data_IF_059878151997
#
_entry.id   IF_059878151997
#
_cell.length_a   1.000
_cell.length_b   1.000
_cell.length_c   1.000
_cell.angle_alpha   90.00
_cell.angle_beta   90.00
_cell.angle_gamma   90.00
#
_symmetry.space_group_name_H-M   'P 1'
#
loop_
_entity.id
_entity.type
_entity.pdbx_description
1 polymer ?
#
# COMPACT_ATOMS: atom_id res chain seq x y z
N UNK A 1 -7.14 18.57 -21.92
CA UNK A 1 -7.61 19.09 -20.74
C UNK A 1 -6.58 18.08 -19.72
N UNK A 2 -6.14 19.44 -19.11
CA UNK A 2 -5.54 18.20 -18.34
C UNK A 2 -6.13 18.78 -16.80
N UNK A 3 -6.11 17.20 -15.93
CA UNK A 3 -6.36 17.04 -14.58
C UNK A 3 -5.53 18.10 -13.98
N UNK A 4 -5.90 18.63 -13.09
CA UNK A 4 -5.17 19.18 -12.10
C UNK A 4 -5.35 18.10 -10.74
N UNK A 5 -3.92 17.27 -10.64
CA UNK A 5 -4.23 16.28 -9.54
C UNK A 5 -3.24 16.87 -8.42
N UNK A 6 -3.85 16.85 -7.40
CA UNK A 6 -3.46 17.88 -6.45
C UNK A 6 -2.61 16.18 -5.55
N UNK A 7 -0.85 16.39 -6.25
CA UNK A 7 -0.33 14.98 -5.27
C UNK A 7 0.57 15.58 -4.13
N UNK A 8 0.56 15.46 -3.04
CA UNK A 8 1.47 15.58 -1.89
C UNK A 8 2.41 14.07 -1.65
N UNK A 9 3.25 14.16 -1.26
CA UNK A 9 4.52 12.91 -1.27
C UNK A 9 5.15 13.39 0.09
N UNK A 10 4.51 12.78 0.50
CA UNK A 10 5.09 12.58 2.58
C UNK A 10 5.79 10.80 2.55
N UNK A 11 7.17 11.65 2.71
CA UNK A 11 8.14 10.75 3.55
C UNK A 11 8.07 10.07 4.87
N UNK A 12 7.19 8.69 5.13
CA UNK A 12 6.96 8.09 5.98
C UNK A 12 8.19 7.17 6.13
N UNK A 13 9.26 7.23 7.50
CA UNK A 13 9.89 6.89 7.69
C UNK A 13 9.65 5.34 8.58
N UNK A 14 9.18 4.32 7.67
CA UNK A 14 9.19 3.23 8.16
C UNK A 14 9.81 2.48 7.00
N UNK A 15 10.22 1.34 7.49
CA UNK A 15 11.21 0.25 6.75
C UNK A 15 10.15 0.00 5.33
N UNK A 16 9.94 0.16 4.54
CA UNK A 16 8.87 0.76 3.83
C UNK A 16 7.28 -0.03 3.64
N UNK A 17 6.84 0.87 3.60
CA UNK A 17 4.95 0.37 3.53
C UNK A 17 4.91 -0.89 3.17
N UNK A 18 4.47 -1.89 4.11
CA UNK A 18 4.76 -3.55 3.89
C UNK A 18 3.35 -3.84 3.20
N UNK A 19 2.50 -3.01 2.77
CA UNK A 19 1.37 -3.51 1.78
C UNK A 19 2.02 -3.14 0.57
N UNK A 20 2.76 -2.16 0.41
CA UNK A 20 3.45 -1.89 -0.75
C UNK A 20 4.35 -2.92 -1.30
N UNK A 21 5.31 -3.45 -0.65
CA UNK A 21 6.23 -4.41 -0.74
C UNK A 21 5.01 -6.03 -1.36
N UNK A 22 4.27 -6.02 -0.63
CA UNK A 22 3.20 -7.07 -0.70
C UNK A 22 3.09 -7.30 -2.15
N UNK A 23 2.24 -5.79 -2.45
CA UNK A 23 1.72 -5.67 -3.96
C UNK A 23 2.23 -5.98 -4.63
N UNK A 24 3.36 -5.47 -4.57
CA UNK A 24 4.92 -5.63 -5.36
C UNK A 24 5.43 -6.99 -6.06
N UNK A 25 5.45 -7.47 -4.90
CA UNK A 25 5.90 -9.10 -4.83
C UNK A 25 4.56 -9.65 -5.74
N UNK A 26 3.49 -9.28 -5.02
CA UNK A 26 2.22 -10.04 -5.96
C UNK A 26 2.22 -9.90 -7.19
N UNK A 27 2.44 -8.26 -7.54
CA UNK A 27 3.01 -8.41 -8.97
C UNK A 27 3.87 -8.79 -9.87
N UNK A 28 4.98 -8.85 -9.11
CA UNK A 28 6.20 -9.54 -9.74
C UNK A 28 6.44 -11.00 -10.13
N UNK A 29 5.19 -11.87 -9.16
CA UNK A 29 5.17 -12.96 -9.36
C UNK A 29 3.43 -13.31 -10.00
N UNK A 30 3.35 -12.43 -10.86
CA UNK A 30 1.86 -12.96 -11.34
C UNK A 30 2.43 -12.83 -13.24
N UNK A 31 1.98 -13.88 -13.86
CA UNK A 31 2.41 -13.90 -15.25
C UNK A 31 1.51 -13.04 -16.19
N UNK A 32 0.79 -12.33 -15.77
CA UNK A 32 -0.52 -11.20 -15.99
C UNK A 32 0.29 -9.74 -16.63
N UNK A 33 0.47 -9.38 -17.11
CA UNK A 33 0.79 -7.38 -17.53
C UNK A 33 0.34 -6.66 -16.67
N UNK A 34 -1.21 -7.04 -16.31
CA UNK A 34 -2.23 -6.44 -15.33
C UNK A 34 -2.80 -6.84 -14.95
N UNK A 35 -3.07 -7.20 -13.39
CA UNK A 35 -4.11 -8.11 -12.48
C UNK A 35 -4.77 -6.58 -11.81
N UNK A 36 -5.98 -7.28 -12.01
CA UNK A 36 -7.22 -6.79 -11.36
C UNK A 36 -7.35 -7.07 -10.14
N UNK A 37 -7.54 -6.82 -8.71
CA UNK A 37 -7.94 -7.19 -7.68
C UNK A 37 -9.26 -7.03 -6.85
N UNK A 38 -10.54 -7.60 -7.59
CA UNK A 38 -11.85 -6.83 -7.33
C UNK A 38 -12.25 -6.78 -5.56
N UNK A 39 -11.34 -7.99 -4.89
CA UNK A 39 -11.46 -8.30 -3.58
C UNK A 39 -9.75 -7.94 -2.64
N UNK A 40 -10.07 -7.16 -1.66
CA UNK A 40 -8.43 -7.24 -1.19
C UNK A 40 -8.19 -8.57 -0.41
N UNK A 41 -7.05 -9.24 -1.35
CA UNK A 41 -6.15 -10.34 -0.52
C UNK A 41 -6.28 -10.36 0.78
N UNK A 42 -6.67 -11.65 1.45
CA UNK A 42 -6.41 -11.52 2.95
C UNK A 42 -5.67 -11.12 3.87
N UNK A 43 -4.01 -11.52 2.91
CA UNK A 43 -3.12 -10.91 3.14
C UNK A 43 -2.77 -9.48 3.68
N UNK A 44 -3.26 -8.87 2.03
CA UNK A 44 -3.00 -7.20 2.66
C UNK A 44 -4.34 -6.57 4.03
N UNK A 45 -5.56 -7.11 4.03
CA UNK A 45 -5.99 -6.95 5.01
C UNK A 45 -5.63 -6.94 6.35
N UNK A 46 -4.58 -7.83 6.69
CA UNK A 46 -3.74 -8.11 7.86
C UNK A 46 -2.47 -6.86 7.84
N UNK A 47 -2.23 -6.94 6.78
CA UNK A 47 -1.13 -5.90 6.43
C UNK A 47 -1.61 -4.28 6.92
N UNK A 48 -2.62 -4.09 6.09
CA UNK A 48 -3.57 -2.90 6.47
C UNK A 48 -4.33 -2.54 7.66
N UNK A 49 -4.25 -3.58 8.55
CA UNK A 49 -4.41 -3.49 10.05
C UNK A 49 -3.25 -3.02 10.73
N UNK A 50 -2.21 -3.78 10.55
CA UNK A 50 -0.60 -3.36 11.20
C UNK A 50 -0.54 -2.56 11.04
N UNK A 51 -0.53 -1.53 9.51
CA UNK A 51 -0.39 -0.45 9.40
C UNK A 51 -1.01 0.80 9.89
N UNK A 52 -2.55 0.98 9.69
CA UNK A 52 -3.24 1.71 10.30
C UNK A 52 -2.70 1.55 12.18
N UNK A 53 -2.89 0.61 12.81
CA UNK A 53 -2.00 0.74 14.09
C UNK A 53 -0.60 1.02 14.66
N UNK A 54 0.04 1.19 13.54
CA UNK A 54 1.44 1.87 13.66
C UNK A 54 1.22 3.57 13.25
N UNK A 55 0.44 3.75 12.37
CA UNK A 55 -0.03 5.22 12.44
C UNK A 55 -0.73 5.79 13.26
N UNK A 56 -0.82 4.86 14.47
CA UNK A 56 -1.41 5.74 15.76
C UNK A 56 -0.12 5.38 16.55
N UNK A 57 0.51 6.40 16.46
CA UNK A 57 1.58 6.72 17.44
C UNK A 57 1.24 8.11 17.64
N UNK A 58 0.24 8.43 18.44
CA UNK A 58 -0.35 9.20 19.11
C UNK A 58 0.97 10.10 20.28
N UNK A 59 2.06 10.90 19.11
CA UNK A 59 3.18 11.30 20.43
C UNK A 59 2.16 11.55 21.84
N UNK A 60 2.56 10.93 22.93
CA UNK A 60 2.65 11.38 24.45
C UNK A 60 3.96 12.20 24.83
#
# INVERSE_FOLDING_TARGET
IGRAWNVSIDHTLREGNTCADFLAKLGASSKSSLVILDVPPTELSSLLSADVGAMMFVGG
#
